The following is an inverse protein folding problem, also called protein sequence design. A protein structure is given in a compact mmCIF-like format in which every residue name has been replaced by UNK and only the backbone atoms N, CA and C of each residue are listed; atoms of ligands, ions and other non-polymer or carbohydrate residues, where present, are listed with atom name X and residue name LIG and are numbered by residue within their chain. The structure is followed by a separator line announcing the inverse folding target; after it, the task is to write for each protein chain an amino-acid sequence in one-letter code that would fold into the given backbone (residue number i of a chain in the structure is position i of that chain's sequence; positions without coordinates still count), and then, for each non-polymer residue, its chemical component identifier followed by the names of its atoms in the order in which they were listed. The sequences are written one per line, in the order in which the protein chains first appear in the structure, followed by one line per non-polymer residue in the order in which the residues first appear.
data_IF_591299892489
#
_entry.id   IF_591299892489
#
_cell.length_a   1.000
_cell.length_b   1.000
_cell.length_c   1.000
_cell.angle_alpha   90.00
_cell.angle_beta   90.00
_cell.angle_gamma   90.00
#
_symmetry.space_group_name_H-M   'P 1'
#
loop_
_entity.id
_entity.type
_entity.pdbx_description
1 polymer ?
#
# COMPACT_ATOMS: atom_id res chain seq x y z
N UNK A 1 4.08 39.39 57.68
CA UNK A 1 3.32 38.23 58.23
C UNK A 1 2.43 37.98 56.98
N UNK A 2 1.47 37.00 57.22
CA UNK A 2 0.36 36.87 55.82
C UNK A 2 -0.50 38.59 55.08
N UNK A 3 -0.90 38.05 53.46
CA UNK A 3 -1.61 36.93 53.50
C UNK A 3 -1.74 36.41 51.96
N UNK A 4 -2.22 35.85 51.21
CA UNK A 4 -2.42 35.38 49.59
C UNK A 4 -3.87 36.01 49.58
N UNK A 5 -3.91 36.38 48.26
CA UNK A 5 -5.49 35.84 47.47
C UNK A 5 -5.31 36.20 45.70
N UNK A 6 -5.38 36.05 44.93
CA UNK A 6 -5.93 36.08 43.73
C UNK A 6 -6.87 36.46 43.50
N UNK A 7 -7.44 37.16 42.22
CA UNK A 7 -8.83 36.79 41.47
C UNK A 7 -8.46 37.80 39.81
N UNK A 8 -9.02 36.55 38.81
CA UNK A 8 -9.42 37.44 37.71
C UNK A 8 -10.10 38.70 37.65
N UNK A 9 -9.84 39.37 36.58
CA UNK A 9 -11.14 40.30 35.69
C UNK A 9 -11.15 40.17 34.41
N UNK A 10 -11.91 39.84 33.38
CA UNK A 10 -12.05 39.47 32.18
C UNK A 10 -13.33 40.15 31.57
N UNK A 11 -12.98 41.53 30.88
CA UNK A 11 -13.91 42.45 30.38
C UNK A 11 -14.77 42.10 28.60
N UNK A 12 -15.96 41.97 28.48
CA UNK A 12 -16.43 41.05 27.01
C UNK A 12 -17.43 41.47 26.99
N UNK A 13 -18.09 42.19 26.07
CA UNK A 13 -19.25 42.95 25.66
C UNK A 13 -19.47 43.68 24.28
N UNK A 14 -20.19 43.02 23.51
CA UNK A 14 -20.49 43.76 22.47
C UNK A 14 -21.15 42.29 21.44
N UNK A 15 -21.99 41.62 21.67
CA UNK A 15 -23.62 42.05 21.30
C UNK A 15 -24.30 42.07 19.77
N UNK A 16 -25.53 41.60 19.87
CA UNK A 16 -26.31 41.77 18.65
C UNK A 16 -25.97 41.70 17.38
N UNK A 17 -27.81 40.76 16.89
CA UNK A 17 -28.87 40.49 17.32
C UNK A 17 -29.45 39.34 16.59
N UNK A 18 -30.98 38.61 16.93
CA UNK A 18 -31.31 37.82 16.80
C UNK A 18 -32.81 37.74 16.19
N UNK A 19 -33.62 36.66 15.65
CA UNK A 19 -34.39 36.63 15.48
C UNK A 19 -35.65 35.94 13.54
N UNK A 20 -36.58 35.74 13.55
CA UNK A 20 -37.69 35.01 14.22
C UNK A 20 -38.48 33.90 12.90
N UNK A 21 -38.89 33.04 12.89
CA UNK A 21 -39.70 32.22 13.88
C UNK A 21 -38.92 30.66 13.13
N UNK A 22 -39.26 29.95 14.32
CA UNK A 22 -40.67 29.25 14.93
C UNK A 22 -41.74 28.63 14.03
N UNK A 23 -42.46 27.68 14.60
CA UNK A 23 -43.49 26.73 14.10
C UNK A 23 -43.26 25.66 13.00
N UNK A 24 -44.07 24.32 13.41
CA UNK A 24 -44.61 23.49 14.39
C UNK A 24 -45.06 22.20 14.28
N UNK A 25 -45.25 21.45 15.39
CA UNK A 25 -45.71 20.09 15.09
C UNK A 25 -46.89 20.25 14.93
N UNK A 26 -48.40 19.17 14.52
CA UNK A 26 -49.06 19.06 14.23
C UNK A 26 -49.69 17.38 14.49
N UNK A 27 -50.56 16.94 14.70
CA UNK A 27 -50.85 15.36 14.83
C UNK A 27 -52.13 15.43 14.37
N UNK A 28 -52.84 13.68 14.40
CA UNK A 28 -54.45 13.47 14.13
C UNK A 28 -54.54 13.36 12.89
N UNK A 29 -54.87 12.17 12.15
CA UNK A 29 -56.17 11.31 11.73
C UNK A 29 -55.50 10.30 11.10
N UNK A 30 -56.04 9.05 11.09
CA UNK A 30 -57.00 8.19 11.95
C UNK A 30 -57.92 8.60 10.46
N UNK A 31 -58.09 7.10 9.86
CA UNK A 31 -59.34 6.56 9.52
C UNK A 31 -59.18 5.53 9.47
N UNK A 32 -60.14 4.23 10.03
CA UNK A 32 -60.24 3.24 10.21
C UNK A 32 -61.53 2.70 9.56
N UNK A 33 -61.91 1.52 9.46
CA UNK A 33 -63.25 0.80 8.43
C UNK A 33 -63.49 -0.45 9.13
N UNK A 34 -64.29 -0.62 9.21
CA UNK A 34 -64.80 -1.89 9.85
C UNK A 34 -64.48 -3.14 9.72
N UNK A 35 -64.39 -4.30 10.39
CA UNK A 35 -65.10 -4.69 11.74
C UNK A 35 -65.99 -6.02 10.71
N UNK A 36 -66.21 -7.08 11.01
CA UNK A 36 -66.86 -8.11 11.33
C UNK A 36 -66.65 -9.30 12.14
N UNK A 37 -67.08 -10.04 13.20
CA UNK A 37 -67.13 -10.47 14.31
C UNK A 37 -67.59 -11.75 14.57
N UNK A 38 -66.45 -13.10 14.76
CA UNK A 38 -67.20 -14.42 15.09
C UNK A 38 -66.92 -14.64 16.59
N UNK A 39 -68.11 -15.32 17.52
CA UNK A 39 -67.83 -15.55 18.46
C UNK A 39 -67.01 -17.09 19.17
N UNK A 40 -66.25 -17.26 20.43
CA UNK A 40 -65.74 -18.20 21.32
C UNK A 40 -65.04 -19.53 20.73
N UNK A 41 -64.68 -20.08 21.61
CA UNK A 41 -64.70 -20.30 23.15
C UNK A 41 -63.79 -20.92 23.83
N UNK A 42 -62.89 -20.40 25.37
CA UNK A 42 -61.48 -20.68 25.63
C UNK A 42 -61.80 -22.49 26.41
N UNK A 43 -60.67 -23.03 26.50
CA UNK A 43 -59.93 -23.57 27.92
C UNK A 43 -58.89 -24.63 27.40
N UNK A 44 -58.21 -25.21 28.65
CA UNK A 44 -57.26 -26.11 29.11
C UNK A 44 -56.12 -26.61 28.19
N UNK A 45 -54.69 -26.38 28.43
CA UNK A 45 -53.83 -27.24 27.93
C UNK A 45 -53.87 -28.26 28.79
N UNK A 46 -53.30 -29.47 27.90
CA UNK A 46 -52.43 -30.25 28.57
C UNK A 46 -51.30 -30.79 28.15
N UNK A 47 -50.19 -31.34 28.39
CA UNK A 47 -48.52 -31.40 28.64
C UNK A 47 -48.13 -31.87 27.19
N UNK A 48 -46.96 -31.96 27.60
CA UNK A 48 -45.86 -32.06 26.32
C UNK A 48 -46.03 -33.50 26.11
N UNK A 49 -46.05 -34.05 24.23
CA UNK A 49 -45.48 -35.14 24.17
C UNK A 49 -44.15 -34.96 23.11
N UNK A 50 -43.48 -35.51 22.96
CA UNK A 50 -42.05 -35.31 22.85
C UNK A 50 -42.12 -35.68 20.90
N UNK A 51 -41.41 -34.80 20.43
CA UNK A 51 -41.44 -35.09 18.45
C UNK A 51 -40.26 -35.05 18.60
N UNK A 52 -40.04 -36.49 17.37
CA UNK A 52 -38.98 -37.15 17.32
C UNK A 52 -38.40 -36.02 15.95
N UNK A 53 -36.82 -36.25 15.60
CA UNK A 53 -36.61 -35.49 14.36
C UNK A 53 -36.54 -35.86 13.28
N UNK A 54 -37.20 -36.30 12.35
CA UNK A 54 -37.11 -36.14 10.95
C UNK A 54 -36.42 -35.36 9.94
N UNK A 55 -35.14 -35.70 9.78
CA UNK A 55 -34.02 -34.99 9.33
C UNK A 55 -34.62 -34.59 7.57
N UNK A 56 -34.36 -33.44 7.26
CA UNK A 56 -34.95 -32.72 6.24
C UNK A 56 -33.27 -32.65 4.89
N UNK A 57 -33.52 -33.58 4.36
CA UNK A 57 -31.88 -33.58 3.12
C UNK A 57 -31.67 -31.96 2.79
N UNK A 58 -30.65 -32.11 2.51
CA UNK A 58 -30.11 -30.89 2.38
C UNK A 58 -30.21 -30.30 0.57
N UNK A 59 -30.42 -29.81 0.42
CA UNK A 59 -30.28 -29.05 -1.09
C UNK A 59 -29.10 -29.24 -1.40
N UNK A 60 -28.33 -29.55 -2.62
CA UNK A 60 -27.06 -29.08 -2.80
C UNK A 60 -26.58 -27.45 -3.36
N UNK A 61 -25.91 -26.98 -2.10
CA UNK A 61 -25.18 -25.68 -2.08
C UNK A 61 -24.85 -25.11 -3.72
N UNK A 62 -25.59 -24.39 -4.18
CA UNK A 62 -25.09 -23.60 -5.26
C UNK A 62 -23.88 -23.31 -5.10
N UNK A 63 -22.95 -23.33 -6.11
CA UNK A 63 -21.70 -22.98 -6.19
C UNK A 63 -22.14 -21.35 -5.34
N UNK A 64 -21.21 -20.90 -4.66
CA UNK A 64 -20.99 -19.37 -4.04
C UNK A 64 -20.29 -18.81 -5.21
N UNK A 65 -20.99 -17.46 -5.53
CA UNK A 65 -20.78 -16.66 -6.25
C UNK A 65 -19.15 -16.27 -6.13
N UNK A 66 -18.43 -15.99 -6.48
CA UNK A 66 -17.00 -15.19 -6.27
C UNK A 66 -17.03 -13.76 -5.53
N UNK A 67 -17.29 -12.93 -4.36
CA UNK A 67 -17.18 -12.39 -3.56
C UNK A 67 -16.51 -11.20 -4.59
N UNK A 68 -17.09 -10.03 -4.93
CA UNK A 68 -16.63 -8.87 -4.93
C UNK A 68 -14.81 -8.68 -4.71
N UNK A 69 -14.66 -9.22 -3.41
CA UNK A 69 -13.25 -9.25 -3.63
C UNK A 69 -12.62 -10.59 -4.21
N UNK A 70 -12.74 -11.43 -4.43
CA UNK A 70 -12.35 -12.81 -5.04
C UNK A 70 -12.38 -12.59 -6.63
N UNK A 71 -13.28 -12.12 -6.85
CA UNK A 71 -13.26 -11.43 -8.01
C UNK A 71 -12.32 -10.42 -8.82
N UNK A 72 -11.92 -9.02 -7.68
CA UNK A 72 -10.79 -8.17 -8.06
C UNK A 72 -9.38 -8.90 -7.80
N UNK A 73 -9.29 -9.92 -6.75
CA UNK A 73 -8.20 -10.27 -6.35
C UNK A 73 -7.53 -11.48 -7.50
N UNK A 74 -8.67 -11.95 -8.54
CA UNK A 74 -8.58 -12.39 -9.57
C UNK A 74 -8.33 -11.61 -10.95
N UNK A 75 -8.86 -10.50 -10.92
CA UNK A 75 -8.92 -9.75 -12.05
C UNK A 75 -7.32 -8.85 -11.94
N UNK A 76 -6.69 -8.94 -11.06
CA UNK A 76 -5.13 -7.97 -11.27
C UNK A 76 -3.94 -9.11 -11.14
N UNK A 77 -3.84 -9.82 -11.59
CA UNK A 77 -2.45 -10.72 -11.65
C UNK A 77 -1.39 -9.53 -11.98
N UNK A 78 -0.80 -8.73 -10.88
CA UNK A 78 0.27 -7.51 -10.91
C UNK A 78 1.82 -8.71 -11.21
N UNK A 79 2.06 -8.41 -11.79
CA UNK A 79 3.43 -9.39 -12.10
C UNK A 79 4.44 -8.82 -10.72
N UNK A 80 5.74 -9.71 -10.44
CA UNK A 80 6.55 -9.48 -9.64
C UNK A 80 7.28 -8.53 -10.33
N UNK A 81 7.80 -8.09 -9.20
CA UNK A 81 8.87 -6.95 -10.05
C UNK A 81 10.21 -7.56 -10.04
N UNK A 82 10.73 -8.78 -9.37
CA UNK A 82 11.79 -9.49 -8.73
C UNK A 82 12.13 -10.35 -9.86
N UNK A 83 13.37 -10.35 -10.65
CA UNK A 83 14.22 -11.23 -11.68
C UNK A 83 15.32 -11.95 -10.83
N UNK A 84 15.41 -13.04 -11.39
CA UNK A 84 16.28 -13.52 -10.93
C UNK A 84 17.98 -12.78 -11.00
N UNK A 85 18.72 -13.33 -10.24
CA UNK A 85 20.70 -12.80 -10.54
C UNK A 85 21.22 -14.48 -10.99
N UNK A 86 22.26 -13.78 -11.68
CA UNK A 86 23.10 -15.00 -12.13
C UNK A 86 23.04 -16.40 -11.71
N UNK A 87 23.53 -16.09 -9.94
CA UNK A 87 23.50 -17.75 -9.07
C UNK A 87 22.18 -18.17 -8.89
N UNK A 88 21.06 -17.38 -9.09
CA UNK A 88 19.41 -17.47 -8.97
C UNK A 88 19.11 -18.61 -10.22
N UNK A 89 19.98 -17.55 -11.23
CA UNK A 89 19.63 -18.21 -13.10
C UNK A 89 19.72 -19.71 -12.67
N UNK A 90 21.10 -19.74 -12.29
CA UNK A 90 21.95 -21.12 -12.12
C UNK A 90 21.36 -22.03 -11.31
N UNK A 91 21.17 -21.61 -10.25
CA UNK A 91 19.78 -22.65 -9.35
C UNK A 91 19.05 -22.75 -10.05
N UNK A 92 17.97 -22.27 -11.12
CA UNK A 92 17.04 -22.30 -11.38
C UNK A 92 17.63 -23.78 -12.50
N UNK A 93 18.84 -23.54 -13.07
CA UNK A 93 18.90 -24.84 -13.52
C UNK A 93 19.17 -26.02 -13.36
N UNK A 94 19.92 -25.81 -12.51
CA UNK A 94 20.72 -26.77 -11.73
C UNK A 94 19.17 -28.02 -10.52
N UNK A 95 18.32 -26.88 -10.59
CA UNK A 95 16.81 -27.54 -10.06
C UNK A 95 15.91 -28.19 -11.05
N UNK A 96 16.66 -28.11 -12.10
CA UNK A 96 15.67 -29.29 -13.78
C UNK A 96 16.60 -30.28 -13.75
N UNK A 97 17.64 -30.47 -13.33
CA UNK A 97 18.25 -31.32 -13.29
C UNK A 97 18.11 -32.28 -11.66
N UNK A 98 16.83 -33.46 -11.96
CA UNK A 98 16.51 -34.02 -11.06
C UNK A 98 17.02 -35.67 -10.04
N UNK A 99 18.41 -35.79 -11.13
CA UNK A 99 19.58 -36.30 -10.73
C UNK A 99 20.35 -36.41 -9.62
N UNK A 100 20.50 -34.49 -9.75
CA UNK A 100 21.41 -34.17 -8.85
C UNK A 100 20.55 -33.34 -7.56
N UNK A 101 19.03 -33.11 -8.10
CA UNK A 101 18.19 -32.45 -7.14
C UNK A 101 17.17 -33.24 -6.58
N UNK A 102 17.26 -33.36 -5.08
CA UNK A 102 16.43 -34.90 -4.15
C UNK A 102 14.81 -34.14 -3.96
N UNK A 103 14.60 -32.72 -4.47
CA UNK A 103 13.46 -32.09 -4.16
C UNK A 103 13.91 -30.97 -2.99
N UNK A 104 14.78 -31.24 -2.43
CA UNK A 104 15.10 -30.39 -0.70
C UNK A 104 16.00 -29.30 -1.59
N UNK A 105 15.03 -27.85 -1.08
CA UNK A 105 15.49 -26.34 -1.49
C UNK A 105 16.81 -26.16 -0.57
N UNK A 106 17.13 -27.02 0.63
CA UNK A 106 18.49 -26.93 1.16
C UNK A 106 19.79 -27.32 0.77
N UNK A 107 19.58 -28.99 0.50
CA UNK A 107 20.43 -29.63 -0.04
C UNK A 107 21.21 -29.35 -1.72
N UNK A 108 19.98 -28.31 -2.57
CA UNK A 108 20.16 -27.96 -3.95
C UNK A 108 21.16 -26.62 -3.10
N UNK A 109 20.36 -25.71 -2.27
CA UNK A 109 21.50 -24.40 -1.95
C UNK A 109 22.68 -24.91 -1.79
N UNK A 110 23.13 -25.46 -1.25
CA UNK A 110 24.99 -25.78 -0.73
C UNK A 110 25.50 -26.54 -1.59
N UNK A 111 24.97 -27.46 -2.53
CA UNK A 111 25.41 -27.56 -3.95
C UNK A 111 25.52 -27.46 -4.42
N UNK A 112 24.61 -25.74 -5.31
CA UNK A 112 24.37 -24.62 -5.90
C UNK A 112 25.84 -24.18 -5.38
N UNK A 113 25.52 -23.74 -3.98
CA UNK A 113 26.90 -22.62 -3.42
C UNK A 113 28.02 -23.69 -3.54
N UNK A 114 28.37 -24.69 -3.69
CA UNK A 114 29.96 -25.40 -3.87
C UNK A 114 30.56 -25.36 -5.25
N UNK A 115 29.10 -25.38 -5.80
CA UNK A 115 29.62 -25.32 -8.16
C UNK A 115 29.90 -24.19 -8.18
N UNK A 116 29.11 -23.40 -7.57
CA UNK A 116 29.19 -21.48 -8.07
C UNK A 116 30.83 -21.10 -7.62
N UNK A 117 31.05 -21.62 -6.89
CA UNK A 117 32.40 -21.48 -5.79
C UNK A 117 33.62 -22.07 -7.17
N UNK A 118 33.67 -23.19 -7.61
CA UNK A 118 34.16 -24.39 -8.14
C UNK A 118 34.43 -23.67 -9.86
N UNK A 119 32.83 -23.24 -10.47
CA UNK A 119 32.80 -22.81 -11.63
C UNK A 119 33.64 -21.77 -11.78
N UNK A 120 34.17 -21.63 -13.40
CA UNK A 120 35.13 -20.76 -14.10
C UNK A 120 34.40 -19.54 -14.08
N UNK A 121 34.90 -18.06 -14.39
CA UNK A 121 34.75 -16.88 -14.71
C UNK A 121 33.88 -16.83 -16.01
N UNK A 122 34.43 -17.56 -16.69
CA UNK A 122 33.82 -17.79 -18.59
C UNK A 122 32.55 -18.50 -18.19
N UNK A 123 32.39 -19.62 -17.84
CA UNK A 123 31.13 -20.18 -16.97
C UNK A 123 29.94 -19.33 -16.71
N UNK A 124 30.59 -18.38 -15.10
CA UNK A 124 29.45 -17.82 -14.65
C UNK A 124 29.18 -16.58 -15.35
N UNK A 125 30.00 -16.44 -16.32
CA UNK A 125 29.37 -15.23 -17.26
C UNK A 125 28.41 -15.57 -18.22
N UNK A 126 28.56 -16.59 -18.29
CA UNK A 126 27.06 -17.08 -19.25
C UNK A 126 25.86 -16.59 -18.52
N UNK A 127 25.53 -17.29 -17.11
CA UNK A 127 24.87 -17.18 -16.47
C UNK A 127 24.25 -15.07 -16.33
N UNK A 128 25.34 -14.52 -15.86
CA UNK A 128 25.40 -13.16 -15.91
C UNK A 128 24.61 -12.73 -17.19
N UNK A 129 25.03 -13.50 -18.24
CA UNK A 129 24.09 -12.46 -19.64
C UNK A 129 23.05 -13.24 -19.44
N UNK A 130 22.83 -14.37 -19.13
CA UNK A 130 20.96 -14.84 -18.88
C UNK A 130 20.67 -14.10 -18.29
N UNK A 131 20.94 -13.68 -16.78
CA UNK A 131 20.40 -13.09 -15.98
C UNK A 131 20.38 -11.13 -16.70
N UNK A 132 21.14 -10.56 -17.56
CA UNK A 132 21.00 -10.08 -18.18
C UNK A 132 20.25 -10.05 -19.15
N UNK A 133 19.86 -10.94 -19.80
CA UNK A 133 18.68 -11.06 -21.03
C UNK A 133 17.29 -11.55 -20.09
N UNK A 134 17.09 -12.14 -19.03
CA UNK A 134 15.99 -12.44 -18.39
C UNK A 134 15.08 -10.78 -17.58
N UNK A 135 16.44 -10.35 -17.57
CA UNK A 135 15.93 -8.47 -17.12
C UNK A 135 14.96 -7.46 -17.70
N UNK A 136 16.01 -8.15 -19.00
CA UNK A 136 15.97 -6.99 -20.05
C UNK A 136 14.30 -7.35 -20.43
N UNK A 137 14.12 -8.92 -21.29
CA UNK A 137 12.88 -9.37 -21.07
C UNK A 137 11.94 -8.90 -20.10
N UNK A 138 11.67 -9.46 -18.96
CA UNK A 138 11.34 -9.43 -17.87
C UNK A 138 10.70 -7.53 -17.82
N UNK A 139 11.46 -6.62 -18.41
CA UNK A 139 10.91 -5.24 -18.22
C UNK A 139 10.44 -5.08 -19.39
N UNK A 140 10.64 -5.75 -20.29
CA UNK A 140 9.65 -5.16 -21.57
C UNK A 140 8.40 -5.81 -21.36
N UNK A 141 8.17 -7.21 -20.98
CA UNK A 141 6.70 -7.11 -20.27
C UNK A 141 6.62 -6.44 -19.25
N UNK A 142 6.98 -6.10 -18.28
CA UNK A 142 6.78 -4.99 -17.63
C UNK A 142 5.92 -4.07 -17.84
N UNK A 143 6.98 -3.22 -18.75
CA UNK A 143 6.32 -1.61 -19.36
C UNK A 143 5.07 -2.46 -20.53
N UNK A 144 4.74 -3.43 -21.25
CA UNK A 144 3.67 -3.62 -21.66
C UNK A 144 2.38 -3.50 -20.68
N UNK A 145 2.58 -4.38 -19.57
CA UNK A 145 1.50 -4.48 -18.54
C UNK A 145 1.13 -3.97 -17.83
N UNK A 146 2.10 -2.54 -17.91
CA UNK A 146 1.72 -1.31 -17.16
C UNK A 146 0.84 0.10 -18.29
N UNK A 147 1.62 -0.78 -19.64
CA UNK A 147 0.78 0.13 -20.88
C UNK A 147 -0.88 -0.05 -21.06
N UNK A 148 -1.30 -1.30 -20.68
CA UNK A 148 -2.31 -2.32 -21.03
C UNK A 148 -3.04 -2.35 -19.81
N UNK A 149 -2.54 -1.79 -18.33
CA UNK A 149 -3.19 -2.23 -16.88
C UNK A 149 -4.22 -1.40 -17.05
N UNK A 150 -5.44 -1.43 -17.10
CA UNK A 150 -6.75 -0.54 -16.13
C UNK A 150 -6.19 0.28 -14.89
N UNK A 151 -6.28 1.52 -14.65
CA UNK A 151 -5.38 2.79 -13.73
C UNK A 151 -6.85 2.66 -12.72
N UNK A 152 -7.82 2.57 -13.12
CA UNK A 152 -8.61 2.94 -12.22
C UNK A 152 -9.40 0.90 -11.14
N UNK A 153 -9.27 -0.14 -11.79
CA UNK A 153 -8.75 -1.38 -11.20
C UNK A 153 -7.83 -1.24 -10.70
N UNK A 154 -6.92 -0.61 -10.50
CA UNK A 154 -5.33 -0.44 -10.18
C UNK A 154 -6.13 0.41 -8.67
N UNK A 155 -6.90 1.14 -8.60
CA UNK A 155 -6.78 2.27 -7.68
C UNK A 155 -7.82 1.66 -6.61
N UNK A 156 -8.96 0.73 -7.67
CA UNK A 156 -9.53 -0.11 -6.97
C UNK A 156 -9.05 -1.08 -5.84
N UNK A 157 -8.15 -1.76 -5.96
CA UNK A 157 -7.16 -2.86 -5.54
C UNK A 157 -6.04 -1.86 -4.25
N UNK A 158 -5.95 -1.04 -4.74
CA UNK A 158 -5.04 -0.17 -3.42
C UNK A 158 -5.60 0.83 -2.66
N UNK A 159 -7.10 1.04 -3.02
CA UNK A 159 -8.30 1.55 -2.24
C UNK A 159 -8.42 0.09 -0.82
N UNK A 160 -8.42 -1.27 -1.82
CA UNK A 160 -8.59 -2.40 -0.91
C UNK A 160 -7.52 -2.50 0.11
N UNK A 161 -6.19 -2.29 -0.64
CA UNK A 161 -5.03 -2.13 0.03
C UNK A 161 -5.05 -1.90 1.73
N UNK A 162 -5.35 -0.19 1.50
CA UNK A 162 -5.55 0.74 2.25
C UNK A 162 -6.59 0.62 3.35
N UNK A 163 -7.47 -0.27 3.17
CA UNK A 163 -8.31 -0.60 4.04
C UNK A 163 -8.15 -2.01 5.09
N UNK A 164 -7.28 -2.62 4.93
CA UNK A 164 -7.04 -3.83 5.20
C UNK A 164 -5.83 -3.52 6.25
N UNK A 165 -6.04 -3.14 7.55
CA UNK A 165 -5.40 -2.97 9.15
C UNK A 165 -4.59 -4.00 9.07
N UNK A 166 -3.23 -3.77 9.43
CA UNK A 166 -2.43 -4.86 9.71
C UNK A 166 -1.63 -5.77 8.52
N UNK A 167 -2.09 -5.26 7.48
CA UNK A 167 -2.02 -5.81 5.73
C UNK A 167 -0.23 -5.25 5.54
N UNK A 168 1.18 -6.30 5.14
CA UNK A 168 2.48 -5.85 4.97
C UNK A 168 2.11 -5.65 3.65
N UNK A 169 0.50 -5.82 2.51
CA UNK A 169 0.85 -5.73 1.29
C UNK A 169 0.98 -3.87 0.91
N UNK A 170 2.28 -4.28 -0.08
CA UNK A 170 2.85 -2.50 -0.94
C UNK A 170 1.38 -2.27 -1.83
N UNK A 171 1.20 -1.08 -2.08
CA UNK A 171 0.36 -0.46 -3.01
C UNK A 171 1.02 -0.76 -4.22
N UNK A 172 0.25 -1.09 -5.76
CA UNK A 172 0.63 -1.17 -6.63
C UNK A 172 0.98 0.69 -7.33
N UNK A 173 2.27 0.45 -7.77
CA UNK A 173 2.55 1.61 -8.23
C UNK A 173 3.46 1.42 -9.41
N UNK A 174 3.32 2.08 -10.68
CA UNK A 174 4.09 1.72 -11.42
C UNK A 174 5.47 2.23 -11.07
N UNK A 175 7.02 1.15 -11.39
CA UNK A 175 8.49 1.51 -11.53
C UNK A 175 8.80 2.36 -12.63
N UNK A 176 7.86 2.67 -13.74
CA UNK A 176 8.39 3.55 -14.48
C UNK A 176 7.79 5.31 -14.75
N UNK A 177 7.09 4.68 -14.21
CA UNK A 177 6.25 6.01 -14.13
C UNK A 177 7.30 7.93 -13.10
N UNK A 178 7.42 8.72 -13.60
CA UNK A 178 8.35 9.72 -13.19
C UNK A 178 8.19 9.48 -11.45
N UNK A 179 9.49 9.68 -10.85
CA UNK A 179 9.61 9.67 -9.49
C UNK A 179 8.96 11.10 -8.84
N UNK A 180 8.39 11.76 -8.14
CA UNK A 180 8.11 12.83 -7.26
C UNK A 180 9.55 13.42 -6.92
N UNK A 181 10.57 14.70 -7.09
CA UNK A 181 11.46 15.62 -7.25
C UNK A 181 11.16 15.21 -5.20
N UNK A 182 12.68 15.83 -5.08
CA UNK A 182 12.84 16.01 -3.47
C UNK A 182 12.31 17.59 -3.29
N UNK A 183 11.95 17.80 -1.86
CA UNK A 183 12.40 19.23 -1.19
C UNK A 183 13.45 19.75 -1.22
N UNK A 184 13.94 21.08 -1.30
CA UNK A 184 15.05 21.71 -1.01
C UNK A 184 15.44 20.99 0.16
N UNK A 185 15.28 20.73 1.54
CA UNK A 185 15.86 19.73 2.42
C UNK A 185 16.65 18.96 1.72
N UNK A 186 15.27 17.80 0.91
CA UNK A 186 15.87 16.21 0.17
C UNK A 186 17.12 16.89 -0.59
N UNK A 187 17.62 17.85 -1.48
CA UNK A 187 18.61 18.16 -2.10
C UNK A 187 19.90 18.35 -1.04
N UNK A 188 19.79 19.51 -0.07
CA UNK A 188 20.85 19.57 1.03
C UNK A 188 21.33 18.19 1.62
N UNK A 189 20.30 17.28 2.34
CA UNK A 189 20.93 16.44 2.79
C UNK A 189 21.07 15.32 1.58
N UNK A 190 20.81 15.45 0.32
CA UNK A 190 22.13 14.84 -0.43
C UNK A 190 22.97 15.49 -1.35
N UNK A 191 23.58 16.25 -0.30
CA UNK A 191 24.59 17.32 -0.81
C UNK A 191 26.09 16.91 0.36
N UNK A 192 24.95 17.30 1.92
CA UNK A 192 25.57 16.65 3.22
C UNK A 192 25.81 15.32 3.51
N UNK A 193 24.73 14.21 3.21
CA UNK A 193 24.77 13.12 2.94
C UNK A 193 25.53 12.47 1.76
N UNK A 194 26.36 13.23 1.03
CA UNK A 194 26.95 13.15 -0.74
C UNK A 194 28.25 12.42 -0.47
N UNK A 195 29.69 13.09 0.42
CA UNK A 195 30.72 12.37 1.03
C UNK A 195 30.39 10.92 1.63
N UNK A 196 29.37 10.67 2.37
CA UNK A 196 29.47 9.32 3.50
C UNK A 196 28.30 8.28 2.33
N UNK A 197 29.17 8.01 1.07
CA UNK A 197 28.44 7.05 0.21
C UNK A 197 29.60 6.07 -0.24
N UNK A 198 30.77 6.89 0.33
CA UNK A 198 32.01 5.70 -0.36
C UNK A 198 31.77 4.42 -0.35
N UNK A 199 32.46 3.20 -0.78
CA UNK A 199 32.51 1.59 -0.27
C UNK A 199 33.37 1.35 1.08
N UNK A 200 33.99 2.34 1.40
CA UNK A 200 34.82 2.19 2.19
C UNK A 200 34.25 3.30 3.77
N UNK A 201 33.27 3.84 3.50
CA UNK A 201 32.34 4.76 4.66
C UNK A 201 31.20 4.15 4.57
N UNK A 202 30.86 2.38 5.13
CA UNK A 202 29.96 1.99 5.51
C UNK A 202 28.86 2.64 6.83
N UNK A 203 28.99 2.98 6.99
CA UNK A 203 28.66 3.93 8.38
C UNK A 203 27.17 3.42 8.72
N UNK A 204 27.23 2.65 9.75
CA UNK A 204 26.87 1.72 10.91
C UNK A 204 25.13 2.61 11.03
N UNK A 205 24.15 1.90 11.71
CA UNK A 205 22.74 2.58 11.26
C UNK A 205 22.75 3.95 12.08
N UNK A 206 23.17 3.78 13.50
CA UNK A 206 23.53 4.54 14.96
C UNK A 206 24.06 5.94 14.02
N UNK A 207 25.30 5.97 13.13
CA UNK A 207 25.94 6.81 12.75
C UNK A 207 25.29 7.44 11.46
N UNK A 208 24.33 7.02 10.43
CA UNK A 208 23.95 7.23 9.85
C UNK A 208 22.44 8.44 10.74
N UNK A 209 22.03 7.84 11.80
CA UNK A 209 21.14 8.68 12.75
C UNK A 209 21.72 9.66 13.25
N UNK A 210 22.76 9.94 13.82
CA UNK A 210 23.42 11.00 14.36
C UNK A 210 23.81 11.86 13.26
N UNK A 211 24.44 11.82 12.07
CA UNK A 211 24.69 12.50 10.91
C UNK A 211 23.26 13.20 10.32
N UNK A 212 22.20 12.27 10.23
CA UNK A 212 20.69 12.76 9.36
C UNK A 212 20.05 13.64 11.09
N UNK A 213 20.74 13.83 12.11
CA UNK A 213 20.64 14.84 13.36
C UNK A 213 21.23 15.97 13.02
N UNK A 214 22.27 15.54 12.85
CA UNK A 214 23.28 17.08 13.18
C UNK A 214 23.28 18.03 11.58
N UNK A 215 22.75 17.01 10.28
CA UNK A 215 21.93 17.84 9.08
C UNK A 215 20.90 18.33 9.48
N UNK A 216 19.81 17.67 10.24
CA UNK A 216 18.40 18.22 10.43
C UNK A 216 18.97 19.75 11.19
N UNK A 217 19.41 20.12 12.11
CA UNK A 217 20.04 20.95 12.57
C UNK A 217 20.26 21.93 12.11
N UNK A 218 21.48 21.64 11.29
CA UNK A 218 22.37 22.61 10.60
C UNK A 218 21.15 23.19 9.14
N UNK A 219 19.62 22.87 8.58
CA UNK A 219 19.17 23.25 8.02
C UNK A 219 18.35 23.58 8.63
N UNK A 220 17.97 23.54 10.25
CA UNK A 220 17.30 24.78 11.04
C UNK A 220 18.03 25.91 11.19
N UNK A 221 19.27 25.79 11.19
CA UNK A 221 19.96 27.25 11.55
C UNK A 221 20.53 28.10 10.37
N UNK A 222 20.29 27.18 8.78
CA UNK A 222 20.49 27.83 8.03
C UNK A 222 19.72 29.00 7.40
N UNK A 223 19.99 30.44 6.59
CA UNK A 223 19.37 31.48 6.56
C UNK A 223 18.22 31.39 5.06
N UNK A 224 17.50 31.89 5.16
CA UNK A 224 16.70 32.38 3.66
C UNK A 224 17.78 31.81 2.37
N UNK A 225 18.95 32.76 2.29
CA UNK A 225 20.10 32.97 1.12
C UNK A 225 20.55 31.94 1.24
N UNK A 226 21.29 31.22 2.44
CA UNK A 226 22.18 29.62 2.14
C UNK A 226 20.97 28.35 1.76
N UNK A 227 19.74 28.93 2.05
CA UNK A 227 18.73 27.68 1.96
C UNK A 227 18.21 27.89 -0.05
N UNK A 228 18.13 28.99 -0.55
CA UNK A 228 17.97 29.84 -1.90
C UNK A 228 18.55 29.01 -2.76
N UNK A 229 19.94 28.24 -2.80
CA UNK A 229 20.15 27.23 -4.03
C UNK A 229 19.25 26.05 -3.87
N UNK A 230 18.76 25.51 -2.90
CA UNK A 230 18.48 24.20 -2.55
C UNK A 230 16.75 24.75 -2.84
N UNK A 231 16.03 25.52 -3.03
CA UNK A 231 15.06 25.99 -3.49
C UNK A 231 15.14 26.19 -4.76
N UNK A 232 15.83 26.63 -5.07
CA UNK A 232 16.15 26.53 -7.06
C UNK A 232 16.12 25.56 -7.48
N UNK A 233 16.55 24.51 -6.81
CA UNK A 233 17.44 22.84 -7.33
C UNK A 233 15.69 22.32 -7.34
N UNK A 234 15.12 22.51 -6.29
CA UNK A 234 13.98 21.64 -6.44
C UNK A 234 12.84 22.50 -7.38
N UNK A 235 12.49 23.64 -7.37
CA UNK A 235 11.63 24.14 -8.44
C UNK A 235 12.03 23.33 -10.07
N UNK A 236 13.17 23.95 -10.29
CA UNK A 236 13.96 23.73 -11.71
C UNK A 236 13.52 21.98 -11.60
N UNK A 237 13.64 20.96 -10.75
CA UNK A 237 13.55 19.62 -10.95
C UNK A 237 11.68 19.18 -10.75
N UNK A 238 11.04 20.09 -10.16
CA UNK A 238 9.74 20.66 -9.99
C UNK A 238 9.49 20.48 -11.54
N UNK A 239 9.66 21.32 -12.06
CA UNK A 239 9.43 21.93 -13.49
C UNK A 239 9.39 20.70 -14.29
N UNK A 240 11.44 20.18 -14.09
CA UNK A 240 11.22 18.91 -14.85
C UNK A 240 10.39 17.55 -14.69
N UNK A 241 9.76 17.70 -13.51
CA UNK A 241 8.86 16.30 -13.03
C UNK A 241 7.81 16.26 -13.55
N UNK A 242 7.22 17.91 -13.94
CA UNK A 242 6.21 18.21 -14.58
C UNK A 242 6.02 18.24 -16.07
N UNK A 243 7.55 18.31 -16.98
CA UNK A 243 7.56 17.92 -18.21
C UNK A 243 7.80 16.32 -18.39
N UNK A 244 8.03 15.26 -17.35
CA UNK A 244 8.28 14.33 -17.80
C UNK A 244 7.23 13.27 -17.55
N UNK A 245 6.18 13.83 -16.54
CA UNK A 245 4.65 13.15 -15.87
C UNK A 245 4.02 13.59 -17.51
N UNK A 246 4.11 14.73 -18.56
CA UNK A 246 2.76 15.21 -19.31
C UNK A 246 3.76 14.16 -20.04
N UNK A 247 4.74 14.15 -20.91
CA UNK A 247 5.24 12.83 -21.77
C UNK A 247 4.96 11.63 -21.34
N UNK A 248 5.44 11.30 -20.57
CA UNK A 248 4.86 9.98 -19.31
C UNK A 248 3.19 9.21 -19.91
N UNK A 249 2.25 10.71 -19.37
CA UNK A 249 1.25 10.76 -19.71
C UNK A 249 0.53 10.55 -21.12
N UNK A 250 1.28 11.00 -22.18
CA UNK A 250 1.22 10.95 -23.21
C UNK A 250 1.45 9.46 -23.95
N UNK A 251 2.39 9.15 -23.66
CA UNK A 251 3.08 7.36 -24.04
C UNK A 251 2.20 6.44 -22.93
N UNK A 252 1.24 6.84 -22.47
CA UNK A 252 0.53 5.65 -22.05
C UNK A 252 -0.85 5.77 -22.05
N UNK A 253 -1.80 6.71 -23.02
CA UNK A 253 -3.14 7.23 -23.24
C UNK A 253 -3.16 7.11 -25.15
N UNK A 254 -2.64 6.19 -25.61
CA UNK A 254 -2.22 6.36 -27.04
C UNK A 254 -1.62 4.34 -27.08
#
# INVERSE_FOLDING_TARGET
MLRIISSFSALKVASYPAGVRAFSAGSVRLLQTEAQSGKKSASKKPAAIKRTKTAKAAAPKRPKMPTKKELLEALIKVPKRTTPRAFAVFMMDLAKDKTIYSGKITELAQICSVKWNDMSESERLKYHEEAKRIKAEHEKYLRQWWSTADQDLIALENQRRKRQKGSKARLIKDPFAPKRPGSAYTFFVRERMGGYKTPEAELGPELMKELMKSVSEEWKRMSAAERAPFAKTAELESARYKQNVEKYRKSHAA
#
